data_IF_601850391318
#
_entry.id   IF_601850391318
#
_cell.length_a   1.000
_cell.length_b   1.000
_cell.length_c   1.000
_cell.angle_alpha   90.00
_cell.angle_beta   90.00
_cell.angle_gamma   90.00
#
_symmetry.space_group_name_H-M   'P 1'
#
loop_
_entity.id
_entity.type
_entity.pdbx_description
1 polymer ?
#
# COMPACT_ATOMS: atom_id res chain seq x y z
N UNK A 1 -3.93 -3.20 7.38
CA UNK A 1 -4.56 -2.39 6.31
C UNK A 1 -3.35 -1.66 5.75
N UNK A 2 -1.50 -1.59 6.33
CA UNK A 2 -0.67 -1.36 5.60
C UNK A 2 -0.25 -1.78 4.65
N UNK A 3 -0.59 -2.81 3.96
CA UNK A 3 -0.32 -3.76 2.57
C UNK A 3 -1.86 -4.00 2.05
N UNK A 4 -2.85 -4.56 2.55
CA UNK A 4 -4.11 -4.46 1.74
C UNK A 4 -4.96 -3.71 0.85
N UNK A 5 -4.81 -2.23 1.60
CA UNK A 5 -5.31 -0.80 0.60
C UNK A 5 -4.23 -0.85 -0.04
N UNK A 6 -2.66 -0.32 0.08
CA UNK A 6 -1.74 -0.06 -1.76
C UNK A 6 -2.51 -1.29 -2.60
N UNK A 7 -2.59 -2.55 -1.92
CA UNK A 7 -2.81 -3.51 -3.08
C UNK A 7 -3.71 -3.35 -3.98
N UNK A 8 -5.39 -3.17 -2.80
CA UNK A 8 -6.04 -2.66 -3.87
C UNK A 8 -6.23 -0.88 -4.63
N UNK A 9 -5.38 -0.35 -3.99
CA UNK A 9 -5.67 0.84 -4.80
C UNK A 9 -5.01 0.68 -5.88
N UNK A 10 -4.05 -0.13 -5.95
CA UNK A 10 -2.84 -0.58 -6.92
C UNK A 10 -4.03 -1.55 -7.71
N UNK A 11 -4.27 -1.98 -7.76
CA UNK A 11 -5.36 -3.18 -8.21
C UNK A 11 -6.43 -2.76 -8.97
N UNK A 12 -7.23 -1.88 -8.48
CA UNK A 12 -8.48 -0.97 -8.91
C UNK A 12 -7.84 0.26 -9.94
N UNK A 13 -6.25 0.50 -10.17
CA UNK A 13 -5.61 2.00 -10.81
C UNK A 13 -6.44 2.60 -10.33
N UNK A 14 -6.33 2.71 -9.36
CA UNK A 14 -6.75 4.25 -8.65
C UNK A 14 -5.79 5.87 -8.78
N UNK A 15 -4.33 5.17 -8.90
CA UNK A 15 -3.20 6.04 -8.70
C UNK A 15 -1.97 4.94 -8.60
N UNK A 16 -0.66 6.04 -8.43
CA UNK A 16 0.51 5.33 -8.39
C UNK A 16 0.72 5.58 -6.73
N UNK A 17 1.57 4.10 -6.53
CA UNK A 17 2.22 4.12 -5.38
C UNK A 17 3.93 4.64 -5.25
N UNK A 18 4.03 5.25 -4.33
CA UNK A 18 5.17 5.99 -4.33
C UNK A 18 6.15 6.03 -3.24
N UNK A 19 7.41 5.49 -3.18
CA UNK A 19 8.01 5.16 -2.26
C UNK A 19 8.76 3.81 -1.67
N UNK A 20 8.94 2.78 -0.41
CA UNK A 20 9.32 1.66 -0.53
C UNK A 20 8.05 0.52 -0.16
N UNK A 21 8.60 -0.56 -1.22
CA UNK A 21 8.34 -1.51 -0.82
C UNK A 21 7.53 -1.76 0.65
N UNK A 22 6.63 -2.52 1.02
CA UNK A 22 5.89 -2.62 2.58
C UNK A 22 6.47 -4.12 3.20
N UNK A 23 6.19 -3.98 4.22
CA UNK A 23 7.01 -5.32 4.85
C UNK A 23 6.82 -6.51 4.51
N UNK A 24 5.97 -7.25 3.95
CA UNK A 24 5.12 -8.26 3.79
C UNK A 24 4.88 -9.22 5.31
N UNK A 25 4.08 -8.38 5.72
CA UNK A 25 4.05 -8.65 6.96
C UNK A 25 2.14 -8.66 7.44
N UNK A 26 1.42 -9.35 6.36
CA UNK A 26 -0.39 -9.45 6.12
C UNK A 26 -0.68 -10.65 6.37
N UNK A 27 -0.81 -11.31 7.46
CA UNK A 27 -1.57 -11.95 7.97
C UNK A 27 -2.69 -12.26 9.15
N UNK A 28 -3.75 -12.31 8.78
CA UNK A 28 -5.05 -12.78 9.81
C UNK A 28 -4.48 -13.21 10.74
N UNK A 29 -4.83 -12.95 12.71
CA UNK A 29 -4.69 -13.31 13.34
C UNK A 29 -5.47 -13.54 14.39
N UNK A 30 -5.71 -14.60 14.92
CA UNK A 30 -6.58 -14.68 15.90
C UNK A 30 -6.03 -14.60 17.40
N UNK A 31 -6.82 -14.42 18.59
CA UNK A 31 -5.80 -14.49 19.72
C UNK A 31 -5.89 -15.89 20.60
N UNK A 32 -5.27 -16.42 21.64
CA UNK A 32 -5.88 -17.17 22.66
C UNK A 32 -5.60 -16.58 24.05
N UNK A 33 -6.13 -16.79 24.74
CA UNK A 33 -5.94 -16.28 26.36
C UNK A 33 -4.91 -17.58 26.97
N UNK A 34 -3.39 -16.94 27.93
CA UNK A 34 -2.97 -18.10 27.88
C UNK A 34 -3.43 -17.89 29.72
N UNK A 35 -2.65 -19.32 30.61
CA UNK A 35 -2.76 -19.18 31.82
C UNK A 35 -2.84 -18.07 32.76
N UNK A 36 -1.65 -17.24 32.63
CA UNK A 36 -1.24 -16.22 33.13
C UNK A 36 -2.27 -15.04 32.84
N UNK A 37 -3.24 -15.14 32.36
CA UNK A 37 -4.28 -14.06 31.24
C UNK A 37 -4.03 -13.56 30.59
N UNK A 38 -2.26 -13.36 30.01
CA UNK A 38 -1.79 -12.86 29.07
C UNK A 38 -2.58 -13.35 27.67
N UNK A 39 -2.55 -12.60 26.23
CA UNK A 39 -2.99 -12.89 25.05
C UNK A 39 -1.74 -12.63 24.07
N UNK A 40 -1.70 -14.13 23.43
CA UNK A 40 -1.04 -14.93 22.67
C UNK A 40 -1.53 -14.72 21.17
N UNK A 41 -1.40 -13.82 20.15
CA UNK A 41 -1.60 -13.75 18.74
C UNK A 41 -1.15 -14.93 18.28
N UNK A 42 -1.97 -15.67 17.19
CA UNK A 42 -1.95 -16.75 16.27
C UNK A 42 -2.29 -16.51 15.39
N UNK A 43 -1.46 -16.68 14.18
CA UNK A 43 -1.29 -16.28 12.76
C UNK A 43 -2.31 -17.41 12.20
N UNK A 44 -3.75 -17.57 11.29
CA UNK A 44 -4.78 -17.89 11.05
C UNK A 44 -5.15 -18.14 9.46
N UNK A 45 -5.23 -16.78 9.20
CA UNK A 45 -5.66 -16.27 7.92
C UNK A 45 -4.47 -15.69 6.45
N UNK A 46 -4.27 -16.48 5.78
CA UNK A 46 -3.29 -15.98 4.93
C UNK A 46 -4.25 -14.91 3.88
N UNK A 47 -3.06 -13.99 3.42
CA UNK A 47 -4.05 -12.96 2.39
C UNK A 47 -3.43 -12.81 1.34
N UNK A 48 -3.79 -13.42 0.48
CA UNK A 48 -3.85 -13.41 -1.47
C UNK A 48 -4.17 -12.67 -2.02
N UNK A 49 -3.45 -12.03 -2.84
CA UNK A 49 -4.02 -10.90 -3.94
C UNK A 49 -5.08 -11.28 -4.94
N UNK A 50 -5.83 -10.88 -5.68
CA UNK A 50 -6.40 -11.53 -6.95
C UNK A 50 -5.59 -12.14 -7.80
N UNK A 51 -4.56 -12.53 -7.80
CA UNK A 51 -3.68 -13.09 -8.37
C UNK A 51 -3.33 -14.23 -7.87
N UNK A 52 -3.91 -14.83 -6.90
CA UNK A 52 -3.11 -16.06 -5.99
C UNK A 52 -1.98 -15.97 -5.22
N UNK A 53 -1.14 -14.40 -5.32
CA UNK A 53 0.43 -14.45 -4.75
C UNK A 53 0.27 -14.02 -2.85
N UNK A 54 0.50 -14.82 -2.66
CA UNK A 54 0.28 -14.76 -0.91
C UNK A 54 1.54 -13.20 -0.71
N UNK A 55 0.26 -12.13 0.04
CA UNK A 55 1.06 -11.11 0.62
C UNK A 55 1.92 -11.34 1.97
N UNK A 56 1.78 -12.24 2.67
CA UNK A 56 2.65 -12.59 3.75
C UNK A 56 4.68 -12.31 2.88
N UNK A 57 5.31 -12.02 3.53
CA UNK A 57 6.91 -11.61 3.23
C UNK A 57 7.48 -11.24 2.30
N UNK A 58 6.11 -11.07 0.96
CA UNK A 58 6.20 -10.07 -0.32
C UNK A 58 5.85 -8.66 -0.25
N UNK A 59 5.00 -8.44 0.23
CA UNK A 59 4.75 -7.07 0.44
C UNK A 59 4.10 -6.32 -0.66
N UNK A 60 3.81 -5.19 -0.78
CA UNK A 60 3.26 -4.74 -2.02
C UNK A 60 4.63 -3.67 -2.60
N UNK A 61 4.76 -3.64 -4.05
CA UNK A 61 5.80 -2.93 -4.14
C UNK A 61 5.05 -1.80 -5.17
N UNK A 62 5.89 -0.80 -4.59
CA UNK A 62 5.93 0.69 -4.96
C UNK A 62 5.34 0.95 -7.12
N UNK A 63 5.28 1.89 -7.26
CA UNK A 63 5.09 2.18 -8.89
C UNK A 63 6.43 2.67 -9.22
N UNK A 64 6.67 3.96 -8.17
CA UNK A 64 7.62 4.68 -8.00
C UNK A 64 8.42 4.51 -6.78
N UNK A 65 9.47 3.78 -6.85
CA UNK A 65 10.63 3.93 -5.64
C UNK A 65 11.22 5.39 -5.46
N UNK A 66 11.12 5.18 -4.39
CA UNK A 66 12.12 6.24 -3.06
C UNK A 66 12.37 6.16 -1.88
N UNK A 67 13.91 5.99 -1.59
CA UNK A 67 13.99 5.61 -0.42
C UNK A 67 15.05 7.06 0.42
N UNK A 68 13.95 6.85 1.60
CA UNK A 68 14.15 7.84 2.24
C UNK A 68 15.85 8.03 2.69
N UNK A 69 16.67 9.40 2.39
CA UNK A 69 17.96 9.28 3.29
C UNK A 69 17.83 9.67 4.76
N UNK A 70 18.79 9.09 5.20
CA UNK A 70 18.44 9.12 6.74
C UNK A 70 18.65 10.97 7.50
N UNK A 71 19.73 11.85 6.11
CA UNK A 71 20.28 13.10 6.71
C UNK A 71 19.16 14.29 6.13
N UNK A 72 17.81 13.19 5.02
CA UNK A 72 16.68 15.03 4.92
C UNK A 72 15.12 14.77 5.91
N UNK A 73 15.52 13.28 6.62
CA UNK A 73 14.50 13.32 8.09
C UNK A 73 14.87 14.84 9.26
N UNK A 74 16.30 14.92 9.38
CA UNK A 74 16.79 15.69 9.90
C UNK A 74 16.79 16.74 9.33
N UNK A 75 16.89 17.50 8.39
CA UNK A 75 16.56 18.09 7.58
C UNK A 75 15.49 19.11 7.26
N UNK A 76 14.22 18.14 8.28
CA UNK A 76 12.80 18.40 7.71
C UNK A 76 12.38 17.57 6.31
N UNK A 77 12.79 17.29 5.14
CA UNK A 77 12.62 17.04 3.92
C UNK A 77 12.06 15.89 3.67
N UNK A 78 10.81 15.63 3.09
CA UNK A 78 10.30 14.21 2.91
C UNK A 78 10.17 14.19 1.61
N UNK A 79 11.60 13.46 1.08
CA UNK A 79 11.73 13.16 -0.15
C UNK A 79 10.39 12.28 -1.30
N UNK A 80 9.77 11.39 -0.44
CA UNK A 80 8.88 10.76 -0.07
C UNK A 80 7.47 11.86 -1.28
N UNK A 81 6.92 12.31 -0.29
CA UNK A 81 6.59 13.48 -0.88
C UNK A 81 6.20 14.43 -2.01
N UNK A 82 7.33 14.84 -1.53
CA UNK A 82 8.10 15.90 -2.23
C UNK A 82 7.82 14.70 -3.81
N UNK A 83 8.06 13.57 -4.12
CA UNK A 83 8.00 12.79 -5.48
C UNK A 83 6.65 12.51 -6.05
N UNK A 84 5.40 12.07 -4.88
CA UNK A 84 4.43 12.01 -4.85
C UNK A 84 3.65 13.20 -5.19
N UNK A 85 3.95 14.30 -5.05
CA UNK A 85 3.83 15.77 -5.76
C UNK A 85 4.26 16.05 -7.11
N UNK A 86 5.23 15.85 -6.64
CA UNK A 86 5.63 16.03 -8.22
C UNK A 86 4.95 14.99 -10.08
N UNK A 87 4.78 13.94 -9.34
CA UNK A 87 3.74 12.79 -9.87
C UNK A 87 2.49 13.10 -10.24
N UNK A 88 1.93 13.77 -9.18
CA UNK A 88 0.23 14.05 -9.00
C UNK A 88 0.13 15.52 -10.49
N UNK A 89 1.32 16.46 -10.01
CA UNK A 89 1.33 17.70 -10.71
C UNK A 89 1.47 17.76 -12.29
N UNK A 90 2.22 16.37 -12.44
CA UNK A 90 2.45 15.77 -14.05
C UNK A 90 1.31 15.19 -14.66
N UNK A 91 0.80 14.43 -13.97
CA UNK A 91 -0.18 13.94 -14.25
C UNK A 91 -1.50 14.22 -14.26
N UNK A 92 -1.61 15.84 -13.66
CA UNK A 92 -2.20 16.75 -13.87
C UNK A 92 -2.43 17.17 -15.53
N UNK A 93 -1.20 17.75 -15.72
CA UNK A 93 -0.80 18.65 -16.66
C UNK A 93 -1.09 17.48 -17.99
N UNK A 94 -0.43 16.15 -18.06
CA UNK A 94 -0.62 15.38 -19.26
C UNK A 94 -2.40 14.87 -19.35
N UNK A 95 -2.94 15.51 -18.26
CA UNK A 95 -4.74 15.00 -18.72
C UNK A 95 -5.04 13.88 -17.98
N UNK A 96 -4.31 12.63 -17.70
CA UNK A 96 -4.27 11.60 -17.12
C UNK A 96 -5.37 11.23 -15.91
N UNK A 97 -5.80 12.43 -15.15
CA UNK A 97 -5.87 12.25 -13.81
C UNK A 97 -7.97 12.21 -14.31
N UNK A 98 -8.37 12.75 -15.41
CA UNK A 98 -9.95 12.52 -15.56
C UNK A 98 -10.13 11.55 -16.24
N UNK A 99 -9.65 10.50 -16.35
CA UNK A 99 -9.98 8.96 -16.83
C UNK A 99 -9.91 7.95 -15.59
N UNK A 100 -9.15 7.99 -14.54
CA UNK A 100 -9.36 6.90 -13.67
C UNK A 100 -9.99 6.40 -12.57
N UNK A 101 -10.71 7.58 -11.94
CA UNK A 101 -11.48 7.28 -10.86
C UNK A 101 -12.87 7.24 -10.92
N UNK A 102 -13.34 7.78 -12.14
CA UNK A 102 -14.73 7.36 -11.88
C UNK A 102 -15.89 6.67 -12.76
N UNK A 103 -14.45 5.95 -13.43
CA UNK A 103 -14.96 4.99 -14.89
C UNK A 103 -15.01 3.75 -13.91
N UNK A 104 -13.65 2.75 -13.34
CA UNK A 104 -13.82 2.01 -12.87
C UNK A 104 -14.42 1.63 -11.56
N UNK A 105 -14.92 2.58 -10.63
CA UNK A 105 -15.57 2.41 -9.99
C UNK A 105 -17.10 2.52 -10.01
N UNK A 106 -17.86 3.10 -10.70
CA UNK A 106 -19.15 2.77 -11.88
C UNK A 106 -19.10 1.21 -12.40
N UNK A 107 -18.12 0.66 -13.12
CA UNK A 107 -18.31 -0.16 -13.22
C UNK A 107 -18.13 -1.52 -12.15
N UNK A 108 -17.86 -1.31 -11.00
CA UNK A 108 -17.77 -2.48 -9.67
C UNK A 108 -19.22 -2.20 -8.82
N UNK A 109 -20.05 -1.51 -9.53
CA UNK A 109 -21.55 -1.18 -8.78
C UNK A 109 -22.72 -1.40 -9.69
N UNK A 110 -22.37 -2.22 -10.22
CA UNK A 110 -22.95 -3.11 -11.80
C UNK A 110 -22.81 -4.36 -11.63
#
# INVERSE_FOLDING_TARGET
DAEIFPNAFKTLGLGKLVGQPTGGMVIGTGSAKLIDGSTFRIPRIGVYTNLGVDMDTVGVAPDIFVEPMPDDLKKGIDAQLQKAVEVILKDMQAGELKKSGNEKIRNLTR
#
